data_IF_758339333098
#
_entry.id   IF_758339333098
#
_cell.length_a   1.000
_cell.length_b   1.000
_cell.length_c   1.000
_cell.angle_alpha   90.00
_cell.angle_beta   90.00
_cell.angle_gamma   90.00
#
_symmetry.space_group_name_H-M   'P 1'
#
loop_
_entity.id
_entity.type
_entity.pdbx_description
1 polymer ?
#
# COMPACT_ATOMS: atom_id res chain seq x y z
N UNK A 1 -13.75 -1.71 25.89
CA UNK A 1 -12.96 -2.18 24.70
C UNK A 1 -12.88 -1.29 23.81
N UNK A 2 -11.84 -1.01 23.50
CA UNK A 2 -11.55 -0.22 22.05
C UNK A 2 -12.16 -1.12 20.52
N UNK A 3 -13.33 -0.96 20.14
CA UNK A 3 -13.69 -1.12 19.18
C UNK A 3 -13.36 -0.77 17.49
N UNK A 4 -12.15 -1.32 17.55
CA UNK A 4 -11.36 -0.88 15.99
C UNK A 4 -11.78 -2.00 15.26
N UNK A 5 -12.13 -1.44 13.53
CA UNK A 5 -12.10 -2.47 12.37
C UNK A 5 -10.86 -2.69 11.75
N UNK A 6 -10.71 -4.12 12.59
CA UNK A 6 -9.45 -4.92 11.55
C UNK A 6 -9.85 -5.23 10.43
N UNK A 7 -8.70 -4.28 9.44
CA UNK A 7 -9.33 -4.54 7.79
C UNK A 7 -7.85 -5.17 7.50
N UNK A 8 -8.42 -6.65 6.81
CA UNK A 8 -6.85 -6.77 6.34
C UNK A 8 -7.07 -6.86 4.85
N UNK A 9 -5.64 -5.85 4.25
CA UNK A 9 -5.36 -5.82 2.92
C UNK A 9 -4.27 -6.80 2.18
N UNK A 10 -4.61 -6.94 1.15
CA UNK A 10 -3.35 -7.51 0.44
C UNK A 10 -3.23 -7.21 -0.93
N UNK A 11 -1.81 -6.92 -1.05
CA UNK A 11 -1.54 -6.97 -2.37
C UNK A 11 -1.41 -7.88 -3.45
N UNK A 12 -2.59 -8.26 -4.31
CA UNK A 12 -1.94 -9.58 -4.92
C UNK A 12 -1.37 -9.92 -5.87
N UNK A 13 -1.51 -8.89 -6.83
CA UNK A 13 -0.54 -8.70 -8.25
C UNK A 13 -0.76 -7.77 -8.79
N UNK A 14 -0.29 -7.02 -10.18
CA UNK A 14 -0.27 -5.82 -10.98
C UNK A 14 -0.30 -6.38 -12.11
N UNK A 15 -0.53 -5.58 -13.52
CA UNK A 15 0.00 -6.12 -14.71
C UNK A 15 0.21 -4.22 -15.65
N UNK A 16 1.51 -4.37 -15.84
CA UNK A 16 2.11 -2.85 -15.86
C UNK A 16 2.80 -2.42 -17.44
N UNK A 17 2.39 -1.55 -18.34
CA UNK A 17 2.87 -2.08 -19.63
C UNK A 17 3.96 -0.76 -19.61
N UNK A 18 5.25 -1.37 -20.49
CA UNK A 18 6.29 -0.49 -20.70
C UNK A 18 6.03 0.31 -21.73
N UNK A 19 4.78 0.72 -22.53
CA UNK A 19 4.59 1.57 -23.28
C UNK A 19 5.92 1.83 -24.34
N UNK A 20 6.33 2.59 -24.96
CA UNK A 20 7.79 2.68 -25.68
C UNK A 20 9.21 2.70 -25.20
N UNK A 21 9.15 1.94 -23.88
CA UNK A 21 10.32 1.69 -23.22
C UNK A 21 10.75 0.19 -23.92
N UNK A 22 11.91 -0.25 -23.83
CA UNK A 22 12.18 -1.20 -24.22
C UNK A 22 12.47 -2.63 -22.65
N UNK A 23 12.65 -2.06 -21.80
CA UNK A 23 12.13 -2.98 -20.25
C UNK A 23 11.33 -2.64 -19.69
N UNK A 24 10.59 -3.50 -18.52
CA UNK A 24 9.39 -3.03 -17.83
C UNK A 24 10.26 -2.60 -17.08
N UNK A 25 8.88 -1.72 -16.34
CA UNK A 25 9.00 -0.88 -14.90
C UNK A 25 8.94 -1.77 -14.11
N UNK A 26 10.19 -1.37 -12.70
CA UNK A 26 10.49 -1.27 -11.28
C UNK A 26 9.10 -1.31 -10.44
N UNK A 27 8.20 -1.45 -9.94
CA UNK A 27 7.01 -0.96 -9.55
C UNK A 27 7.02 -0.93 -8.30
N UNK A 28 7.19 0.27 -7.44
CA UNK A 28 6.39 0.19 -5.91
C UNK A 28 5.21 0.37 -5.80
N UNK A 29 4.48 -0.39 -4.91
CA UNK A 29 3.12 0.43 -4.43
C UNK A 29 3.35 0.86 -3.24
N UNK A 30 2.65 1.94 -3.01
CA UNK A 30 2.57 2.42 -1.78
C UNK A 30 1.17 2.73 -1.05
N UNK A 31 1.02 2.11 -0.09
CA UNK A 31 -0.36 2.00 0.50
C UNK A 31 -0.04 2.56 2.04
N UNK A 32 -1.22 3.52 1.63
CA UNK A 32 -1.95 4.87 2.96
C UNK A 32 -3.49 4.84 2.60
N UNK A 33 -3.67 5.70 4.32
CA UNK A 33 -5.14 6.00 4.18
C UNK A 33 -5.61 7.12 4.25
N UNK A 34 -6.69 7.49 3.87
CA UNK A 34 -6.71 8.87 3.93
C UNK A 34 -8.39 9.08 3.98
N UNK A 35 -8.61 10.57 4.46
CA UNK A 35 -10.06 10.84 5.08
C UNK A 35 -10.36 11.36 3.73
N UNK A 36 -11.69 11.66 3.59
CA UNK A 36 -12.52 12.48 2.46
C UNK A 36 -11.82 13.72 2.04
N UNK A 37 -11.47 14.97 3.07
CA UNK A 37 -10.90 15.83 3.06
C UNK A 37 -9.23 15.93 2.39
N UNK A 38 -8.84 14.42 2.21
CA UNK A 38 -7.39 13.55 1.53
C UNK A 38 -6.28 14.26 2.56
N UNK A 39 -6.73 14.07 3.98
CA UNK A 39 -5.70 14.31 4.84
C UNK A 39 -5.19 12.96 5.40
N UNK A 40 -4.23 12.31 5.32
CA UNK A 40 -3.81 11.09 5.66
C UNK A 40 -3.78 10.54 6.85
N UNK A 41 -4.50 9.14 7.56
CA UNK A 41 -4.97 8.74 8.99
C UNK A 41 -3.55 8.43 9.38
N UNK A 42 -2.53 8.53 10.29
CA UNK A 42 -1.25 8.68 10.85
C UNK A 42 -1.38 7.20 11.57
N UNK A 43 -0.42 6.02 11.49
CA UNK A 43 -0.30 5.19 12.59
C UNK A 43 -1.40 3.84 12.53
N UNK A 44 -1.96 4.06 11.16
CA UNK A 44 -3.12 2.81 11.00
C UNK A 44 -2.82 1.78 10.51
N UNK A 45 -1.41 1.16 10.07
CA UNK A 45 -1.09 0.61 9.33
C UNK A 45 -0.12 -0.51 10.42
N UNK A 46 -0.15 -1.53 9.95
CA UNK A 46 0.51 -2.41 10.81
C UNK A 46 1.23 -4.11 10.06
N UNK A 47 2.46 -4.08 9.37
CA UNK A 47 2.96 -5.31 8.82
C UNK A 47 2.86 -6.43 9.44
N UNK A 48 2.49 -6.66 10.92
CA UNK A 48 2.97 -8.06 11.48
C UNK A 48 2.29 -7.91 13.16
N UNK A 49 2.28 -9.14 13.80
CA UNK A 49 1.60 -8.42 15.27
C UNK A 49 3.17 -8.19 16.18
N UNK A 50 2.54 -7.12 16.61
CA UNK A 50 3.44 -6.82 17.22
C UNK A 50 5.09 -5.50 16.65
N UNK A 51 4.23 -5.62 15.86
CA UNK A 51 5.09 -4.13 15.17
C UNK A 51 4.49 -3.07 14.95
N UNK A 52 4.82 -1.36 15.41
CA UNK A 52 5.04 -0.40 15.12
C UNK A 52 3.46 0.04 14.42
N UNK A 53 2.98 0.94 14.83
CA UNK A 53 1.74 1.62 13.37
C UNK A 53 2.50 2.40 12.42
N UNK A 54 2.37 2.10 11.45
CA UNK A 54 2.73 3.09 10.15
C UNK A 54 1.61 4.12 9.86
N UNK A 55 2.18 4.88 9.01
CA UNK A 55 1.38 5.56 8.15
C UNK A 55 1.30 5.51 6.94
N UNK A 56 2.27 4.77 6.31
CA UNK A 56 2.43 4.20 4.70
C UNK A 56 3.25 3.28 4.51
N UNK A 57 2.61 2.11 4.14
CA UNK A 57 3.63 0.64 3.43
C UNK A 57 3.85 0.72 2.35
N UNK A 58 5.06 0.28 2.14
CA UNK A 58 5.73 0.60 0.75
C UNK A 58 6.36 -1.03 0.36
N UNK A 59 5.57 -1.68 -0.80
CA UNK A 59 5.89 -3.17 -1.24
C UNK A 59 7.25 -3.42 -2.05
N UNK A 60 7.58 -4.71 -2.01
CA UNK A 60 8.98 -5.32 -2.85
C UNK A 60 8.84 -4.70 -4.08
N UNK A 61 9.76 -3.95 -4.29
CA UNK A 61 10.15 -3.67 -5.79
C UNK A 61 10.65 -4.78 -6.82
N UNK A 62 9.80 -5.39 -7.52
CA UNK A 62 10.53 -7.03 -8.45
C UNK A 62 11.21 -6.37 -9.72
N UNK A 63 12.27 -6.37 -10.24
CA UNK A 63 13.41 -5.85 -11.64
C UNK A 63 12.51 -6.40 -12.54
N UNK A 64 12.41 -5.25 -13.40
CA UNK A 64 11.70 -5.34 -14.13
C UNK A 64 10.64 -6.61 -14.57
N UNK A 65 10.44 -6.69 -13.90
CA UNK A 65 8.79 -7.07 -13.63
C UNK A 65 7.28 -7.09 -14.59
N UNK A 66 6.67 -7.19 -15.48
CA UNK A 66 5.48 -6.92 -15.94
C UNK A 66 4.12 -6.82 -15.10
N UNK A 67 4.38 -8.22 -14.47
CA UNK A 67 3.14 -9.01 -13.52
C UNK A 67 4.10 -9.09 -12.09
N UNK A 68 4.22 -8.25 -11.87
CA UNK A 68 4.52 -8.19 -10.21
C UNK A 68 3.62 -8.91 -9.31
N UNK A 69 3.54 -9.97 -8.28
CA UNK A 69 3.12 -10.89 -7.65
C UNK A 69 3.82 -11.11 -6.15
N UNK A 70 2.75 -9.88 -5.14
CA UNK A 70 2.86 -9.47 -4.03
C UNK A 70 2.62 -10.35 -3.07
N UNK A 71 1.63 -10.47 -3.04
CA UNK A 71 1.07 -11.31 -1.75
C UNK A 71 1.37 -10.68 -0.56
N UNK A 72 1.48 -9.59 -0.25
CA UNK A 72 1.44 -8.80 0.34
C UNK A 72 0.45 -8.45 1.22
N UNK A 73 0.34 -9.02 2.36
CA UNK A 73 -0.45 -8.58 3.86
C UNK A 73 -0.13 -7.60 4.48
N UNK A 74 -1.39 -6.51 5.11
CA UNK A 74 -0.88 -5.57 6.17
C UNK A 74 -2.58 -5.46 6.61
N UNK A 75 -2.27 -4.88 7.93
CA UNK A 75 -3.92 -4.97 8.83
C UNK A 75 -3.36 -3.65 8.97
N UNK A 76 -5.07 -3.16 8.67
CA UNK A 76 -5.60 -1.44 8.30
C UNK A 76 -6.39 -1.21 9.95
N UNK A 77 -5.83 -0.89 10.96
CA UNK A 77 -6.70 -0.41 11.67
C UNK A 77 -7.23 1.03 12.13
N UNK A 78 -8.57 1.18 11.64
CA UNK A 78 -8.86 2.97 11.83
C UNK A 78 -9.98 2.74 13.13
N UNK A 79 -10.21 3.70 13.61
CA UNK A 79 -11.11 4.50 14.52
C UNK A 79 -12.83 3.85 13.90
N UNK A 80 -13.47 3.11 14.62
CA UNK A 80 -14.40 3.20 14.28
C UNK A 80 -15.56 4.25 13.51
N UNK A 81 -14.94 5.46 13.66
CA UNK A 81 -15.84 6.49 14.14
C UNK A 81 -15.36 7.38 12.37
N UNK A 82 -13.86 6.69 12.13
CA UNK A 82 -13.18 7.44 10.99
C UNK A 82 -13.33 6.76 9.93
N UNK A 83 -14.02 5.55 9.99
CA UNK A 83 -14.14 4.16 8.98
C UNK A 83 -14.39 4.57 7.93
N UNK A 84 -16.00 5.17 7.89
CA UNK A 84 -17.12 5.79 6.92
C UNK A 84 -16.56 6.71 5.84
N UNK A 85 -15.76 7.68 6.43
CA UNK A 85 -14.61 8.74 5.73
C UNK A 85 -13.49 8.30 5.12
N UNK A 86 -12.82 7.06 5.08
CA UNK A 86 -11.51 6.75 5.00
C UNK A 86 -11.87 6.03 3.79
N UNK A 87 -10.81 6.29 2.91
CA UNK A 87 -10.37 5.15 1.89
C UNK A 87 -8.97 5.18 1.97
N UNK A 88 -8.45 3.79 0.75
CA UNK A 88 -7.34 3.10 0.81
C UNK A 88 -6.97 3.86 0.00
N UNK A 89 -5.94 4.35 -0.40
CA UNK A 89 -4.85 5.21 -1.80
C UNK A 89 -3.37 3.81 -1.68
N UNK A 90 -3.76 3.80 -3.03
CA UNK A 90 -2.61 3.32 -3.89
C UNK A 90 -2.16 3.90 -4.84
N UNK A 91 -0.52 3.77 -4.34
CA UNK A 91 0.16 4.93 -5.52
C UNK A 91 0.86 4.17 -6.34
N UNK A 92 1.19 4.14 -7.44
CA UNK A 92 2.56 3.09 -8.11
C UNK A 92 3.38 4.52 -8.58
N UNK A 93 4.30 3.49 -8.27
CA UNK A 93 5.65 4.12 -8.92
C UNK A 93 6.95 3.42 -9.35
N UNK A 94 7.62 4.15 -10.63
CA UNK A 94 8.90 3.13 -10.94
C UNK A 94 10.35 3.90 -9.86
N UNK A 95 10.72 2.60 -9.79
CA UNK A 95 11.57 2.88 -8.97
C UNK A 95 13.15 3.00 -9.87
N UNK A 96 13.80 3.73 -10.31
CA UNK A 96 15.44 3.36 -10.70
C UNK A 96 16.11 2.38 -10.48
N UNK A 97 16.97 1.67 -11.17
CA UNK A 97 17.91 0.45 -10.15
C UNK A 97 19.48 1.63 -10.35
N UNK A 98 19.04 2.77 -10.33
CA UNK A 98 19.96 3.60 -10.79
C UNK A 98 20.15 4.62 -9.47
N UNK A 99 21.50 4.60 -8.58
CA UNK A 99 21.42 5.99 -7.75
C UNK A 99 21.31 6.87 -8.31
#
# INVERSE_FOLDING_TARGET
GDVRNDIYVTLVQGDFDKGSKTTAKNVEVTVSVYDEDGKRLESVIFLGAGDEAISEYKSVIYYQVKQPRWFETVKVAIPIEDVNRSHLRFTFRHRSSQD
#
